data_IF_850137213799
#
_entry.id   IF_850137213799
#
_cell.length_a   1.000
_cell.length_b   1.000
_cell.length_c   1.000
_cell.angle_alpha   90.00
_cell.angle_beta   90.00
_cell.angle_gamma   90.00
#
_symmetry.space_group_name_H-M   'P 1'
#
loop_
_entity.id
_entity.type
_entity.pdbx_description
1 polymer ?
#
# COMPACT_ATOMS: atom_id res chain seq x y z
N UNK A 1 3.39 -9.71 -4.38
CA UNK A 1 3.74 -8.73 -5.53
C UNK A 1 2.65 -8.28 -6.55
N UNK A 2 1.77 -9.59 -6.65
CA UNK A 2 0.57 -9.88 -8.20
C UNK A 2 0.01 -8.61 -8.18
N UNK A 3 -0.37 -7.54 -7.15
CA UNK A 3 -0.80 -6.52 -7.01
C UNK A 3 -0.05 -4.97 -7.79
N UNK A 4 1.14 -5.13 -7.10
CA UNK A 4 2.02 -4.05 -7.92
C UNK A 4 2.11 -3.97 -9.50
N UNK A 5 2.46 -5.56 -10.17
CA UNK A 5 2.02 -6.01 -11.50
C UNK A 5 0.74 -5.35 -12.29
N UNK A 6 -0.11 -5.56 -11.80
CA UNK A 6 -1.74 -5.29 -11.94
C UNK A 6 -1.56 -3.63 -12.13
N UNK A 7 -1.27 -3.01 -11.49
CA UNK A 7 -0.71 -1.48 -11.52
C UNK A 7 -0.48 -0.89 -13.03
N UNK A 8 0.17 -1.32 -13.80
CA UNK A 8 0.40 -1.29 -15.20
C UNK A 8 -0.92 -1.17 -15.97
N UNK A 9 -2.14 -1.88 -15.64
CA UNK A 9 -3.71 -2.06 -15.55
C UNK A 9 -4.27 -0.34 -15.26
N UNK A 10 -3.96 0.76 -14.90
CA UNK A 10 -4.47 1.53 -13.81
C UNK A 10 -4.51 2.61 -15.25
N UNK A 11 -5.23 3.82 -15.35
CA UNK A 11 -5.23 4.49 -16.55
C UNK A 11 -5.90 5.62 -15.76
N UNK A 12 -4.98 6.78 -15.82
CA UNK A 12 -4.96 8.24 -15.21
C UNK A 12 -6.26 8.63 -16.37
N UNK A 13 -6.12 8.95 -17.27
CA UNK A 13 -7.08 8.78 -18.48
C UNK A 13 -7.34 8.28 -19.16
N UNK A 14 -8.92 8.75 -20.52
CA UNK A 14 -9.19 7.93 -20.83
C UNK A 14 -8.55 7.95 -22.41
N UNK A 15 -7.85 6.65 -23.38
CA UNK A 15 -7.46 7.14 -24.67
C UNK A 15 -7.94 7.89 -25.46
N UNK A 16 -9.05 8.06 -25.47
CA UNK A 16 -9.51 9.28 -26.23
C UNK A 16 -9.80 11.08 -25.80
N UNK A 17 -9.27 11.12 -24.56
CA UNK A 17 -9.24 11.96 -24.08
C UNK A 17 -7.74 12.26 -24.43
N UNK A 18 -6.37 11.21 -23.85
CA UNK A 18 -5.31 11.93 -24.56
C UNK A 18 -4.92 12.11 -25.40
N UNK A 19 -5.88 11.69 -26.96
CA UNK A 19 -5.38 12.32 -28.14
C UNK A 19 -6.27 13.68 -28.12
N UNK A 20 -7.24 13.76 -27.75
CA UNK A 20 -7.93 15.03 -27.74
C UNK A 20 -6.82 16.50 -27.09
N UNK A 21 -6.18 15.89 -25.96
CA UNK A 21 -5.42 17.02 -25.57
C UNK A 21 -3.50 16.38 -25.27
N UNK A 22 -3.05 16.76 -26.20
CA UNK A 22 -1.75 16.44 -26.62
C UNK A 22 -0.94 17.26 -25.49
N UNK A 23 -1.21 18.43 -25.04
CA UNK A 23 -0.36 18.92 -24.06
C UNK A 23 -0.52 18.47 -22.71
N UNK A 24 -1.45 17.46 -22.60
CA UNK A 24 -1.10 16.24 -21.02
C UNK A 24 0.63 15.47 -21.71
N UNK A 25 0.47 14.96 -22.84
CA UNK A 25 1.69 14.55 -22.87
C UNK A 25 2.93 15.46 -22.68
N UNK A 26 2.95 16.27 -23.10
CA UNK A 26 3.85 18.00 -23.44
C UNK A 26 4.31 18.09 -21.56
N UNK A 27 3.38 17.85 -21.00
CA UNK A 27 3.45 17.94 -19.49
C UNK A 27 4.36 16.77 -18.73
N UNK A 28 4.05 15.59 -19.46
CA UNK A 28 5.01 15.06 -19.58
C UNK A 28 6.28 14.34 -19.45
N UNK A 29 6.73 14.86 -20.56
CA UNK A 29 8.14 14.91 -20.81
C UNK A 29 8.83 16.01 -20.19
N UNK A 30 8.24 16.85 -19.42
CA UNK A 30 9.16 17.75 -18.32
C UNK A 30 9.82 17.24 -17.39
N UNK A 31 9.70 15.49 -17.12
CA UNK A 31 10.11 15.02 -16.29
C UNK A 31 10.04 14.93 -14.83
N UNK A 32 8.80 15.84 -14.62
CA UNK A 32 8.30 16.20 -12.99
C UNK A 32 8.25 14.77 -12.36
N UNK A 33 7.55 13.90 -12.62
CA UNK A 33 7.08 13.09 -12.23
C UNK A 33 7.98 11.87 -11.51
N UNK A 34 9.33 11.68 -11.82
CA UNK A 34 10.11 10.69 -11.74
C UNK A 34 11.35 11.59 -11.59
N UNK A 35 11.78 12.27 -10.53
CA UNK A 35 12.43 13.47 -10.08
C UNK A 35 12.99 12.71 -8.94
N UNK A 36 14.42 13.10 -9.03
CA UNK A 36 14.91 12.75 -7.19
C UNK A 36 14.37 13.30 -6.05
N UNK A 37 13.92 14.31 -5.98
CA UNK A 37 12.86 15.08 -5.02
C UNK A 37 11.78 13.98 -5.04
N UNK A 38 11.10 13.09 -6.08
CA UNK A 38 9.90 12.56 -5.42
C UNK A 38 10.55 11.09 -5.16
N UNK A 39 11.94 10.47 -5.30
CA UNK A 39 12.11 9.37 -4.81
C UNK A 39 12.77 9.22 -3.64
N UNK A 40 13.26 10.54 -3.01
CA UNK A 40 13.90 10.99 -1.71
C UNK A 40 12.87 10.86 -0.97
N UNK A 41 11.20 11.26 -1.34
CA UNK A 41 9.94 11.24 -0.40
C UNK A 41 9.09 10.10 -0.78
N UNK A 42 9.93 9.02 -1.64
CA UNK A 42 9.27 8.17 -1.26
C UNK A 42 9.90 6.98 -0.40
N UNK A 43 11.64 7.20 -0.56
CA UNK A 43 12.56 6.66 0.59
C UNK A 43 12.00 6.97 2.06
N UNK A 44 11.57 8.30 2.41
CA UNK A 44 11.59 8.70 3.68
C UNK A 44 10.22 8.14 3.87
N UNK A 45 8.81 7.85 3.04
CA UNK A 45 7.61 7.29 3.56
C UNK A 45 8.49 5.60 3.84
N UNK A 46 9.11 5.16 2.74
CA UNK A 46 9.94 3.57 2.88
C UNK A 46 10.40 3.38 4.37
N UNK A 47 11.37 4.42 5.14
CA UNK A 47 12.00 4.47 6.01
C UNK A 47 10.83 4.49 7.37
N UNK A 48 10.18 5.74 7.32
CA UNK A 48 8.55 5.62 8.20
C UNK A 48 7.97 4.67 8.27
N UNK A 49 7.58 3.73 7.07
CA UNK A 49 6.36 2.78 7.88
C UNK A 49 6.83 1.28 7.77
N UNK A 50 8.46 1.53 7.56
CA UNK A 50 9.20 0.11 8.16
C UNK A 50 9.43 0.41 9.65
N UNK A 51 10.12 1.79 10.00
CA UNK A 51 9.92 2.17 11.26
C UNK A 51 8.90 1.86 11.99
N UNK A 52 7.59 2.37 11.70
CA UNK A 52 6.16 2.23 12.44
C UNK A 52 6.15 0.32 12.83
N UNK A 53 6.10 -0.04 11.83
CA UNK A 53 6.28 -1.45 11.89
C UNK A 53 7.33 -2.50 13.07
N UNK A 54 8.39 -2.29 12.23
CA UNK A 54 9.06 -2.54 13.67
C UNK A 54 9.20 -2.14 14.95
N UNK A 55 9.12 -0.48 15.41
CA UNK A 55 8.80 -0.03 16.64
C UNK A 55 7.59 -0.28 17.34
N UNK A 56 6.14 -0.89 16.56
CA UNK A 56 5.26 -1.02 16.80
C UNK A 56 4.75 -2.53 17.33
N UNK A 57 5.91 -3.24 16.61
CA UNK A 57 5.68 -4.87 16.98
C UNK A 57 6.58 -4.73 17.97
N UNK A 58 7.52 -4.10 18.18
CA UNK A 58 8.38 -4.28 19.25
C UNK A 58 8.02 -3.50 20.53
N UNK A 59 7.40 -2.45 20.75
CA UNK A 59 6.48 -1.87 21.95
C UNK A 59 5.33 -2.77 22.74
N UNK A 60 4.78 -3.27 21.26
CA UNK A 60 3.22 -4.11 21.31
C UNK A 60 3.63 -5.61 21.93
N UNK A 61 4.69 -6.00 22.12
CA UNK A 61 4.85 -7.16 22.39
C UNK A 61 5.98 -7.45 23.74
N UNK A 62 5.77 -7.68 24.48
CA UNK A 62 6.83 -8.16 25.72
C UNK A 62 7.27 -9.87 26.20
N UNK A 63 6.56 -10.66 25.86
CA UNK A 63 6.26 -12.20 25.86
C UNK A 63 7.29 -13.20 24.53
N UNK A 64 6.96 -12.92 23.51
CA UNK A 64 8.56 -14.04 22.70
C UNK A 64 8.32 -13.46 21.19
N UNK A 65 9.73 -14.02 20.87
CA UNK A 65 9.94 -13.54 19.21
C UNK A 65 9.28 -14.20 18.06
N UNK A 66 8.87 -14.83 18.15
CA UNK A 66 8.12 -15.72 17.12
C UNK A 66 6.85 -15.04 17.02
N UNK A 67 6.22 -14.45 17.95
CA UNK A 67 4.97 -13.59 18.33
C UNK A 67 5.39 -12.32 17.49
N UNK A 68 6.59 -11.54 17.78
CA UNK A 68 6.98 -10.66 17.30
C UNK A 68 6.68 -11.10 15.38
N UNK A 69 7.46 -11.54 14.78
CA UNK A 69 7.89 -12.31 13.64
C UNK A 69 6.31 -12.03 13.50
N UNK A 70 5.19 -12.79 13.73
CA UNK A 70 4.20 -13.12 12.99
C UNK A 70 3.50 -11.75 12.77
N UNK A 71 3.70 -11.31 14.21
CA UNK A 71 2.62 -9.88 13.82
C UNK A 71 3.32 -8.73 12.62
N UNK A 72 4.85 -8.97 12.77
CA UNK A 72 5.59 -7.87 11.58
C UNK A 72 5.29 -8.13 10.80
N UNK A 73 5.26 -9.26 10.28
CA UNK A 73 5.19 -9.70 8.75
C UNK A 73 3.76 -9.66 8.28
N UNK A 74 2.89 -10.12 9.30
CA UNK A 74 1.47 -9.45 8.70
C UNK A 74 1.39 -8.53 8.95
N UNK A 75 1.55 -7.78 9.38
CA UNK A 75 1.32 -6.15 9.02
C UNK A 75 1.83 -5.65 8.25
N UNK A 76 3.18 -5.95 7.63
CA UNK A 76 3.84 -5.83 6.57
C UNK A 76 2.76 -5.85 5.58
N UNK A 77 2.46 -7.28 5.34
CA UNK A 77 1.78 -7.64 4.32
C UNK A 77 0.54 -6.87 4.12
N UNK A 78 -0.06 -6.50 5.57
CA UNK A 78 -1.91 -5.76 5.21
C UNK A 78 -0.92 -4.31 4.86
N UNK A 79 -0.29 -3.84 5.55
CA UNK A 79 0.28 -2.54 5.11
C UNK A 79 0.37 -2.13 3.11
N UNK A 80 1.17 -2.95 2.76
CA UNK A 80 1.64 -3.31 1.74
C UNK A 80 0.39 -3.35 0.53
N UNK A 81 -0.43 -4.83 0.63
CA UNK A 81 -1.47 -4.62 0.21
C UNK A 81 -2.93 -3.49 0.39
N UNK A 82 -2.72 -3.08 1.50
CA UNK A 82 -3.74 -1.58 1.70
C UNK A 82 -3.22 -0.54 0.97
N UNK A 83 -2.08 -0.26 1.10
CA UNK A 83 -1.46 1.03 0.31
C UNK A 83 -1.41 0.84 -1.36
N UNK A 84 -1.40 -0.60 -1.90
CA UNK A 84 -1.66 -0.74 -3.11
C UNK A 84 -3.01 -0.24 -3.83
N UNK A 85 -4.05 -0.83 -2.88
CA UNK A 85 -5.71 -0.75 -2.91
C UNK A 85 -6.06 0.93 -2.79
N UNK A 86 -5.45 1.74 -1.79
CA UNK A 86 -5.86 2.89 -1.71
C UNK A 86 -5.00 3.45 -2.89
N UNK A 87 -3.86 2.87 -3.44
CA UNK A 87 -3.18 3.90 -5.17
C UNK A 87 -3.79 4.08 -5.77
N UNK A 88 -5.31 2.84 -6.11
CA UNK A 88 -5.48 2.29 -7.55
C UNK A 88 -6.44 3.60 -7.81
N UNK A 89 -6.55 4.43 -8.78
CA UNK A 89 -7.74 5.38 -9.38
C UNK A 89 -8.85 4.74 -10.14
N UNK A 90 -8.17 3.72 -11.07
CA UNK A 90 -9.28 3.29 -11.95
C UNK A 90 -9.17 1.67 -11.42
N UNK A 91 -10.92 0.99 -11.00
CA UNK A 91 -10.74 -0.42 -10.74
C UNK A 91 -10.65 -1.39 -12.12
N UNK A 92 -9.67 -1.94 -12.19
CA UNK A 92 -9.89 -3.17 -13.59
C UNK A 92 -10.16 -4.54 -12.42
N UNK A 93 -11.06 -5.36 -13.02
CA UNK A 93 -11.27 -6.85 -12.43
C UNK A 93 -9.81 -7.49 -11.95
N UNK A 94 -9.18 -7.51 -12.75
CA UNK A 94 -7.77 -8.18 -12.81
C UNK A 94 -6.92 -7.74 -11.73
N UNK A 95 -7.17 -6.47 -11.15
CA UNK A 95 -6.16 -5.66 -10.52
C UNK A 95 -7.18 -6.26 -8.76
N UNK A 96 -8.55 -6.31 -8.53
CA UNK A 96 -9.24 -7.05 -7.60
C UNK A 96 -9.05 -8.70 -7.25
N UNK A 97 -8.91 -9.21 -8.53
CA UNK A 97 -8.18 -10.54 -8.44
C UNK A 97 -7.16 -10.68 -8.04
N UNK A 98 -5.67 -9.97 -7.87
CA UNK A 98 -4.64 -9.76 -7.40
C UNK A 98 -4.34 -9.74 -6.30
N UNK A 99 -5.60 -8.80 -5.75
CA UNK A 99 -5.17 -8.64 -4.47
C UNK A 99 -5.73 -9.31 -3.33
N UNK A 100 -7.12 -10.15 -3.96
CA UNK A 100 -7.95 -10.78 -3.06
C UNK A 100 -7.07 -12.72 -3.24
N UNK A 101 -6.28 -12.68 -4.55
CA UNK A 101 -4.98 -13.53 -4.29
C UNK A 101 -3.73 -13.70 -3.71
N UNK A 102 -3.63 -12.66 -3.74
CA UNK A 102 -2.30 -11.96 -2.85
C UNK A 102 -2.77 -12.43 -1.39
N UNK A 103 -3.57 -12.11 -0.97
CA UNK A 103 -4.44 -12.10 0.57
C UNK A 103 -4.27 -13.86 1.02
N UNK A 104 -5.46 -14.18 0.03
CA UNK A 104 -5.79 -15.68 0.13
C UNK A 104 -3.71 -16.45 0.18
N UNK A 105 -2.81 -16.40 -0.81
CA UNK A 105 -1.89 -16.98 -0.57
C UNK A 105 -1.26 -16.61 0.49
N UNK A 106 -1.31 -15.64 1.00
CA UNK A 106 -0.66 -15.63 2.27
C UNK A 106 -1.84 -16.17 3.53
N UNK A 107 -2.87 -16.10 3.39
CA UNK A 107 -3.53 -16.81 4.43
C UNK A 107 -3.37 -18.41 4.83
N UNK A 108 -3.12 -18.34 3.20
CA UNK A 108 -2.99 -20.13 3.48
C UNK A 108 -1.41 -20.67 3.51
N UNK A 109 -0.56 -19.67 3.48
CA UNK A 109 1.03 -19.86 3.74
C UNK A 109 0.80 -19.96 5.65
N UNK A 110 0.03 -19.20 5.71
CA UNK A 110 -0.02 -18.89 7.78
C UNK A 110 -0.71 -20.80 8.27
N UNK A 111 -1.66 -20.73 7.40
CA UNK A 111 -2.27 -22.66 7.31
C UNK A 111 -1.23 -23.82 7.20
N UNK A 112 -0.67 -23.63 6.53
CA UNK A 112 0.44 -24.14 6.08
C UNK A 112 1.85 -24.56 6.83
N UNK A 113 2.37 -23.26 7.36
CA UNK A 113 3.19 -23.10 8.40
C UNK A 113 2.89 -22.59 10.02
N UNK A 114 2.55 -24.23 9.97
CA UNK A 114 1.82 -24.28 11.87
C UNK A 114 2.99 -24.35 12.70
N UNK A 115 4.45 -24.95 11.76
CA UNK A 115 5.56 -24.89 12.76
C UNK A 115 6.12 -23.41 13.00
N UNK A 116 5.70 -22.34 12.21
CA UNK A 116 6.49 -21.16 12.49
C UNK A 116 5.60 -20.27 13.27
N UNK A 117 4.08 -20.41 12.91
CA UNK A 117 3.56 -19.78 13.17
C UNK A 117 2.23 -20.24 13.98
N UNK A 118 2.05 -20.14 15.35
CA UNK A 118 0.81 -20.03 16.36
C UNK A 118 -0.33 -19.71 15.60
N UNK A 119 -0.94 -21.12 15.35
CA UNK A 119 -2.60 -20.21 15.17
C UNK A 119 -3.54 -20.22 16.18
N UNK A 120 -3.37 -20.86 17.17
CA UNK A 120 -3.93 -20.26 18.27
C UNK A 120 -3.76 -18.99 18.57
N UNK A 121 -2.18 -18.52 18.67
CA UNK A 121 -2.31 -17.28 18.84
C UNK A 121 -2.79 -15.95 17.75
N UNK A 122 -2.33 -16.48 16.57
CA UNK A 122 -2.81 -15.75 15.35
C UNK A 122 -4.56 -15.47 15.75
N UNK A 123 -5.73 -15.98 15.88
CA UNK A 123 -6.53 -16.08 15.77
C UNK A 123 -7.53 -15.62 16.63
N UNK A 124 -6.66 -15.02 17.77
CA UNK A 124 -6.72 -14.07 19.04
C UNK A 124 -7.06 -13.15 18.66
N UNK A 125 -7.93 -12.18 19.33
CA UNK A 125 -8.20 -10.57 19.15
C UNK A 125 -7.08 -9.72 19.41
N UNK A 126 -6.74 -10.21 20.67
CA UNK A 126 -5.03 -9.69 20.74
C UNK A 126 -4.44 -9.08 19.84
N UNK A 127 -4.15 -10.21 18.82
CA UNK A 127 -3.10 -10.38 17.61
C UNK A 127 -3.83 -9.58 16.52
N UNK A 128 -5.19 -9.49 15.93
CA UNK A 128 -6.29 -8.65 15.59
C UNK A 128 -5.78 -7.01 15.18
N UNK A 129 -6.05 -6.87 16.48
CA UNK A 129 -6.10 -5.24 17.17
C UNK A 129 -4.57 -5.11 17.01
N UNK A 130 -3.73 -5.72 17.52
CA UNK A 130 -2.16 -5.03 17.37
C UNK A 130 -1.70 -5.03 16.04
N UNK A 131 -2.21 -5.88 14.69
CA UNK A 131 -1.99 -5.83 13.70
C UNK A 131 -2.73 -4.94 13.04
N UNK A 132 -3.52 -4.32 13.13
CA UNK A 132 -4.58 -3.48 12.56
C UNK A 132 -3.71 -2.32 13.63
N UNK A 133 -3.97 -1.97 13.90
CA UNK A 133 -3.42 -0.70 14.77
C UNK A 133 -1.71 -0.14 14.27
N UNK A 134 -1.29 -1.24 14.05
CA UNK A 134 -0.02 -1.24 13.04
C UNK A 134 -0.32 -0.44 11.68
N UNK A 135 -1.06 -1.43 11.40
CA UNK A 135 -1.36 -1.55 9.63
C UNK A 135 -1.54 0.32 9.40
N UNK A 136 -2.72 0.44 10.26
CA UNK A 136 -3.26 2.02 10.15
C UNK A 136 -2.59 2.98 10.69
N UNK A 137 -1.54 2.90 11.59
CA UNK A 137 -0.92 4.23 11.80
C UNK A 137 0.49 3.92 10.67
N UNK A 138 1.09 2.80 10.46
CA UNK A 138 1.57 3.12 9.04
C UNK A 138 0.67 3.84 7.96
N UNK A 139 -0.07 3.51 7.33
CA UNK A 139 -0.88 3.76 6.18
C UNK A 139 -1.01 5.25 6.36
N UNK A 140 -2.27 5.38 7.64
CA UNK A 140 -3.31 6.30 7.47
C UNK A 140 -2.73 7.50 7.27
N UNK A 141 -1.71 8.28 7.87
CA UNK A 141 -0.61 9.35 7.58
C UNK A 141 -0.65 10.04 6.48
N UNK A 142 0.25 8.52 5.79
CA UNK A 142 0.31 8.83 4.44
C UNK A 142 -0.45 9.12 2.92
N UNK A 143 -1.83 8.32 3.30
CA UNK A 143 -3.05 8.88 3.33
C UNK A 143 -3.43 9.98 2.96
N UNK A 144 -3.74 10.51 4.25
CA UNK A 144 -3.80 12.21 4.82
C UNK A 144 -2.94 12.77 3.87
N UNK A 145 -1.57 12.62 4.16
CA UNK A 145 -0.87 13.71 2.99
C UNK A 145 -1.19 13.64 1.42
N UNK A 146 -1.76 12.42 0.99
CA UNK A 146 -1.80 12.35 -0.18
C UNK A 146 -3.14 13.15 -0.76
N UNK A 147 -4.13 12.90 0.17
CA UNK A 147 -5.35 13.26 0.22
C UNK A 147 -5.08 14.65 -0.07
N UNK A 148 -4.71 15.58 1.21
CA UNK A 148 -4.43 16.68 0.71
C UNK A 148 -3.47 17.18 -0.07
N UNK A 149 -2.56 16.76 -0.26
CA UNK A 149 -1.82 16.82 -1.66
C UNK A 149 -2.57 17.31 -2.95
N UNK A 150 -3.52 16.02 -2.90
CA UNK A 150 -4.03 16.56 -4.04
C UNK A 150 -5.09 17.17 -4.23
N UNK A 151 -6.15 17.51 -3.18
CA UNK A 151 -6.92 18.86 -3.21
C UNK A 151 -6.37 19.86 -3.19
N UNK A 152 -5.34 20.37 -2.56
CA UNK A 152 -4.83 21.87 -2.64
C UNK A 152 -4.09 22.07 -3.80
N UNK A 153 -3.27 20.90 -4.60
CA UNK A 153 -2.45 21.00 -5.33
C UNK A 153 -2.92 20.07 -6.72
N UNK A 154 -3.99 19.94 -7.32
CA UNK A 154 -4.64 19.02 -8.43
C UNK A 154 -3.93 19.16 -9.20
N UNK A 155 -3.65 17.98 -9.84
CA UNK A 155 -2.82 17.62 -11.45
C UNK A 155 -3.60 18.08 -12.42
N UNK A 156 -2.71 19.15 -13.71
CA UNK A 156 -3.45 19.78 -14.27
C UNK A 156 -4.98 18.07 -15.35
N UNK A 157 -4.48 17.27 -15.46
CA UNK A 157 -5.52 16.57 -15.67
C UNK A 157 -6.48 15.60 -15.34
N UNK A 158 -6.77 16.40 -14.09
CA UNK A 158 -7.79 16.36 -13.04
C UNK A 158 -9.04 17.47 -13.66
N UNK A 159 -8.57 18.65 -13.80
CA UNK A 159 -9.63 19.77 -14.69
C UNK A 159 -10.66 18.52 -16.02
N UNK A 160 -9.80 17.44 -16.61
CA UNK A 160 -10.79 16.93 -17.73
C UNK A 160 -11.74 15.79 -17.34
N UNK A 161 -11.56 15.61 -15.94
CA UNK A 161 -12.45 14.81 -15.72
C UNK A 161 -13.47 14.87 -14.69
N UNK A 162 -14.02 15.92 -14.53
CA UNK A 162 -14.56 16.77 -13.17
C UNK A 162 -16.28 16.88 -15.02
#
# INVERSE_FOLDING_TARGET
>A
MFPVFSLVLDQDVKPEMALLYPELYKDLTKGRSLSFKTFLIWVLISIYQGGILMYGALLLFESEFVHVVAISFTALILTELLMVALTIRTWHWLMIVAEIFSLCCYVASLAFLNEYFDVAFITTVTFLWKVSAITIVSCLPLYILKYLKRKFSPPNYSKLTS
#
